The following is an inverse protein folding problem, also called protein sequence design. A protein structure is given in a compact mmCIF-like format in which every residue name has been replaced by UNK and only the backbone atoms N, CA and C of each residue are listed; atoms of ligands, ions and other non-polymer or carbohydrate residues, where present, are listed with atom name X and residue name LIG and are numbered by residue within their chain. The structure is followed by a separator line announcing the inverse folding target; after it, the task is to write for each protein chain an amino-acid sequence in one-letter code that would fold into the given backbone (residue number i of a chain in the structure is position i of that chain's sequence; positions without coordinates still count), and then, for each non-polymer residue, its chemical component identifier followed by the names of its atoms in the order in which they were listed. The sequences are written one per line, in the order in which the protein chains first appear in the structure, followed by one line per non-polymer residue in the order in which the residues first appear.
data_IF_059264902807
#
_entry.id   IF_059264902807
#
_cell.length_a   1.000
_cell.length_b   1.000
_cell.length_c   1.000
_cell.angle_alpha   90.00
_cell.angle_beta   90.00
_cell.angle_gamma   90.00
#
_symmetry.space_group_name_H-M   'P 1'
#
loop_
_entity.id
_entity.type
_entity.pdbx_description
1 polymer ?
#
# COMPACT_ATOMS: atom_id res chain seq x y z
N UNK A 1 15.72 -11.95 -0.26
CA UNK A 1 15.78 -10.43 0.29
C UNK A 1 14.36 -10.03 0.24
N UNK A 2 13.29 -10.66 -0.59
CA UNK A 2 11.81 -10.34 -0.91
C UNK A 2 11.38 -10.47 0.68
N UNK A 3 11.66 -11.24 1.85
CA UNK A 3 11.01 -11.76 2.26
C UNK A 3 10.91 -10.65 3.40
N UNK A 4 11.97 -9.65 3.23
CA UNK A 4 11.19 -8.12 4.10
C UNK A 4 10.36 -7.46 4.20
N UNK A 5 10.27 -7.20 3.12
CA UNK A 5 8.32 -6.45 2.31
C UNK A 5 7.30 -7.35 2.50
N UNK A 6 7.31 -8.44 2.50
CA UNK A 6 6.09 -9.61 2.95
C UNK A 6 5.84 -8.68 4.38
N UNK A 7 6.83 -9.53 5.12
CA UNK A 7 6.70 -9.40 7.03
C UNK A 7 6.03 -7.63 7.26
N UNK A 8 6.71 -6.59 6.58
CA UNK A 8 6.02 -4.87 6.52
C UNK A 8 4.79 -4.56 5.74
N UNK A 9 4.39 -5.60 5.05
CA UNK A 9 2.48 -5.79 4.53
C UNK A 9 2.03 -6.50 5.40
N UNK A 10 2.41 -7.09 6.08
CA UNK A 10 1.36 -7.88 6.75
C UNK A 10 1.36 -7.49 7.95
N UNK A 11 1.99 -6.85 9.02
CA UNK A 11 2.69 -6.38 10.14
C UNK A 11 1.32 -4.63 9.98
N UNK A 12 1.61 -3.92 9.04
CA UNK A 12 1.05 -2.83 8.93
C UNK A 12 -0.72 -3.41 8.53
N UNK A 13 -1.33 -4.68 7.50
CA UNK A 13 -2.01 -4.78 7.49
C UNK A 13 -3.27 -5.18 8.97
N UNK A 14 -2.16 -6.36 9.96
CA UNK A 14 -2.96 -6.48 10.94
C UNK A 14 -2.63 -5.16 12.02
N UNK A 15 -1.69 -4.61 12.09
CA UNK A 15 -2.29 -3.48 12.98
C UNK A 15 -3.52 -2.60 12.37
N UNK A 16 -3.62 -2.14 11.59
CA UNK A 16 -4.57 -1.23 10.94
C UNK A 16 -6.07 -2.00 11.16
N UNK A 17 -6.21 -3.39 11.19
CA UNK A 17 -7.30 -4.21 11.32
C UNK A 17 -7.86 -4.02 12.59
N UNK A 18 -6.64 -4.32 13.57
CA UNK A 18 -6.97 -4.03 14.70
C UNK A 18 -7.29 -2.74 15.20
N UNK A 19 -6.63 -1.82 15.04
CA UNK A 19 -7.20 -0.36 14.66
C UNK A 19 -8.64 0.09 14.68
N UNK A 20 -9.49 -0.57 13.28
CA UNK A 20 -10.56 -0.53 13.00
C UNK A 20 -11.18 -0.85 13.97
N UNK A 21 -11.12 -2.89 14.90
CA UNK A 21 -12.05 -3.22 15.58
C UNK A 21 -11.93 -2.51 16.94
N UNK A 22 -10.54 -2.43 17.28
CA UNK A 22 -10.72 -2.01 19.11
C UNK A 22 -10.92 -0.25 18.99
N UNK A 23 -10.23 0.46 17.72
CA UNK A 23 -10.69 2.10 18.32
C UNK A 23 -11.79 2.75 17.41
N UNK A 24 -12.57 1.81 16.82
CA UNK A 24 -13.97 2.03 16.16
C UNK A 24 -14.96 1.58 15.92
N UNK A 25 -14.56 0.67 16.84
CA UNK A 25 -15.99 -0.39 17.28
C UNK A 25 -16.76 -1.32 16.10
N UNK A 26 -16.07 -1.02 14.95
CA UNK A 26 -16.57 -1.89 13.92
C UNK A 26 -16.52 -3.15 14.07
N UNK A 27 -17.89 -3.81 13.55
CA UNK A 27 -18.18 -5.58 13.33
C UNK A 27 -17.00 -5.91 12.48
N UNK A 28 -16.02 -6.70 13.48
CA UNK A 28 -14.97 -7.42 12.70
C UNK A 28 -15.39 -8.28 11.26
N UNK A 29 -16.38 -8.58 11.42
CA UNK A 29 -16.78 -8.88 9.58
C UNK A 29 -16.60 -7.66 8.67
N UNK A 30 -16.68 -6.23 9.30
CA UNK A 30 -16.78 -5.16 7.92
C UNK A 30 -15.41 -4.51 8.22
N UNK A 31 -14.60 -4.48 9.81
CA UNK A 31 -12.99 -4.34 9.21
C UNK A 31 -12.31 -5.27 8.28
N UNK A 32 -12.32 -6.52 8.37
CA UNK A 32 -11.66 -7.92 7.66
C UNK A 32 -12.17 -7.08 6.33
N UNK A 33 -13.46 -6.76 5.67
CA UNK A 33 -13.47 -6.82 4.60
C UNK A 33 -12.65 -5.35 4.00
N UNK A 34 -12.34 -3.98 4.65
CA UNK A 34 -11.57 -3.33 4.16
C UNK A 34 -10.14 -3.29 4.18
N UNK A 35 -9.91 -4.31 5.51
CA UNK A 35 -8.56 -4.46 4.89
C UNK A 35 -8.28 -5.37 3.79
N UNK A 36 -9.28 -5.86 3.53
CA UNK A 36 -9.12 -6.71 2.21
C UNK A 36 -9.71 -6.32 0.65
N UNK A 37 -9.79 -5.02 1.23
CA UNK A 37 -9.74 -4.10 -0.20
C UNK A 37 -8.74 -3.22 -0.17
N UNK A 38 -7.58 -3.02 1.28
CA UNK A 38 -6.64 -2.21 1.12
C UNK A 38 -5.71 -2.96 0.36
N UNK A 39 -5.65 -4.44 0.74
CA UNK A 39 -5.09 -5.32 0.31
C UNK A 39 -4.93 -5.38 -1.27
N UNK A 40 -6.14 -5.37 -1.65
CA UNK A 40 -6.59 -5.55 -3.13
C UNK A 40 -5.85 -4.19 -3.63
N UNK A 41 -5.93 -2.97 -3.21
CA UNK A 41 -5.59 -1.79 -3.64
C UNK A 41 -3.68 -1.29 -3.50
N UNK A 42 -3.23 -2.44 -3.07
CA UNK A 42 -1.48 -2.45 -2.50
C UNK A 42 -0.92 -2.91 -3.70
N UNK A 43 -1.75 -3.93 -4.36
CA UNK A 43 -1.38 -4.51 -5.33
C UNK A 43 -1.73 -4.41 -7.17
N UNK A 44 -2.76 -3.39 -6.88
CA UNK A 44 -3.08 -2.59 -8.25
C UNK A 44 -2.23 -0.88 -8.01
N UNK A 45 -2.27 -0.74 -7.15
CA UNK A 45 -1.39 0.47 -6.74
C UNK A 45 -0.09 1.00 -7.78
N UNK A 46 0.50 -0.01 -7.99
CA UNK A 46 1.75 -0.40 -8.56
C UNK A 46 1.45 -0.61 -10.01
N UNK A 47 0.42 -0.89 -10.45
CA UNK A 47 0.11 -1.01 -11.73
C UNK A 47 -0.42 0.21 -12.24
N UNK A 48 -1.40 0.92 -11.62
CA UNK A 48 -1.65 1.86 -11.96
C UNK A 48 -0.44 3.19 -12.10
N UNK A 49 0.45 3.04 -10.73
CA UNK A 49 1.88 3.84 -10.87
C UNK A 49 2.75 3.65 -12.01
N UNK A 50 2.96 2.31 -12.50
CA UNK A 50 3.41 1.98 -13.68
C UNK A 50 3.27 2.56 -15.23
N UNK A 51 1.53 2.79 -15.25
CA UNK A 51 0.86 3.21 -16.56
C UNK A 51 1.17 4.66 -16.39
N UNK A 52 0.97 5.39 -15.22
CA UNK A 52 1.32 6.80 -15.18
C UNK A 52 2.68 7.26 -15.42
N UNK A 53 3.53 6.15 -15.15
CA UNK A 53 4.99 6.96 -15.42
C UNK A 53 5.29 6.57 -17.13
N UNK A 54 4.98 5.46 -17.20
CA UNK A 54 5.56 5.12 -18.86
C UNK A 54 4.63 5.81 -19.44
N UNK A 55 3.63 6.77 -19.58
CA UNK A 55 2.50 7.56 -20.38
C UNK A 55 3.08 9.01 -20.05
N UNK A 56 3.99 9.86 -19.08
CA UNK A 56 4.15 10.60 -18.69
C UNK A 56 5.26 11.53 -18.75
N UNK A 57 6.27 10.83 -18.58
CA UNK A 57 7.35 11.00 -18.12
C UNK A 57 8.96 10.62 -18.79
N UNK A 58 9.10 9.61 -19.07
CA UNK A 58 10.70 8.53 -19.47
C UNK A 58 11.34 8.33 -18.11
N UNK A 59 11.73 7.06 -17.56
CA UNK A 59 12.12 6.77 -17.03
C UNK A 59 13.51 7.58 -15.94
N UNK A 60 13.86 9.25 -16.48
CA UNK A 60 14.44 9.67 -15.62
C UNK A 60 14.11 11.06 -14.47
N UNK A 61 12.97 11.04 -15.23
CA UNK A 61 11.89 12.50 -14.23
C UNK A 61 10.87 11.21 -13.53
N UNK A 62 10.73 10.23 -13.62
CA UNK A 62 9.67 9.10 -12.47
C UNK A 62 11.12 8.80 -11.72
N UNK A 63 12.03 8.18 -11.82
CA UNK A 63 12.94 8.02 -10.73
C UNK A 63 13.80 8.91 -9.49
N UNK A 64 13.78 10.28 -10.39
CA UNK A 64 13.90 11.37 -9.68
C UNK A 64 12.86 11.68 -8.84
N UNK A 65 11.72 11.84 -8.87
CA UNK A 65 10.61 12.21 -8.13
C UNK A 65 10.55 10.83 -7.13
N UNK A 66 10.36 10.04 -7.65
CA UNK A 66 10.28 8.46 -6.47
C UNK A 66 11.41 8.65 -5.27
N UNK A 67 12.90 8.92 -5.81
CA UNK A 67 13.95 9.17 -4.56
C UNK A 67 13.80 10.29 -4.07
N UNK A 68 13.22 11.09 -4.29
CA UNK A 68 12.83 12.34 -3.35
C UNK A 68 12.21 12.28 -2.77
N UNK A 69 11.00 11.55 -2.79
CA UNK A 69 9.91 11.59 -2.07
C UNK A 69 10.20 9.95 -0.88
N UNK A 70 10.92 9.17 -1.34
CA UNK A 70 11.52 8.31 -0.43
C UNK A 70 12.53 8.72 0.55
N UNK A 71 13.50 9.71 -0.06
CA UNK A 71 14.10 10.63 1.00
C UNK A 71 13.57 11.10 2.30
N UNK A 72 12.15 11.58 1.68
CA UNK A 72 11.89 12.75 2.97
C UNK A 72 10.95 11.70 3.97
#
# INVERSE_FOLDING_TARGET
CAMSSTVAIYGVTTDLLQFLDHKFNINSIRASQITNIINSLMNLTPVAGAILCDSYLGCFSTIAIATLISSL
#
